data_IF_136875604814
#
_entry.id   IF_136875604814
#
_cell.length_a   1.000
_cell.length_b   1.000
_cell.length_c   1.000
_cell.angle_alpha   90.00
_cell.angle_beta   90.00
_cell.angle_gamma   90.00
#
_symmetry.space_group_name_H-M   'P 1'
#
loop_
_entity.id
_entity.type
_entity.pdbx_description
1 polymer ?
#
# COMPACT_ATOMS: atom_id res chain seq x y z
N UNK A 1 8.02 -37.78 61.14
CA UNK A 1 8.11 -37.63 59.49
C UNK A 1 6.78 -37.29 58.90
N UNK A 2 7.20 -35.84 58.54
CA UNK A 2 6.49 -35.31 58.35
C UNK A 2 5.41 -35.08 57.01
N UNK A 3 4.22 -35.46 56.32
CA UNK A 3 3.46 -35.91 55.53
C UNK A 3 2.38 -34.72 55.75
N UNK A 4 2.61 -33.88 55.09
CA UNK A 4 1.90 -32.75 55.11
C UNK A 4 2.24 -31.94 53.97
N UNK A 5 2.09 -31.16 52.93
CA UNK A 5 0.87 -30.85 52.11
C UNK A 5 1.08 -30.99 50.63
N UNK A 6 0.64 -31.83 49.90
CA UNK A 6 0.10 -31.98 48.54
C UNK A 6 -0.54 -30.78 48.10
N UNK A 7 -0.33 -30.04 47.00
CA UNK A 7 -1.51 -29.02 46.33
C UNK A 7 -1.60 -27.77 46.59
N UNK A 8 -0.54 -26.94 46.37
CA UNK A 8 -1.20 -25.38 45.83
C UNK A 8 -0.41 -25.22 44.75
N UNK A 9 -0.93 -24.35 43.33
CA UNK A 9 -1.93 -24.30 42.56
C UNK A 9 -1.37 -24.12 41.34
N UNK A 10 -2.38 -24.78 40.52
CA UNK A 10 -1.96 -24.68 39.04
C UNK A 10 -2.80 -23.20 39.10
N UNK A 11 -2.09 -22.35 38.39
CA UNK A 11 -2.69 -20.77 38.95
C UNK A 11 -1.96 -20.35 37.50
N UNK A 12 -2.58 -20.16 36.42
CA UNK A 12 -2.16 -18.63 35.35
C UNK A 12 -1.74 -19.21 34.16
N UNK A 13 -2.78 -19.79 33.51
CA UNK A 13 -3.06 -19.55 31.98
C UNK A 13 -4.13 -19.33 31.27
N UNK A 14 -4.62 -17.42 31.78
CA UNK A 14 -5.40 -16.96 31.25
C UNK A 14 -5.43 -16.28 29.68
N UNK A 15 -4.53 -16.92 28.87
CA UNK A 15 -4.86 -16.40 28.02
C UNK A 15 -5.88 -15.34 27.20
N UNK A 16 -5.81 -13.82 27.30
CA UNK A 16 -6.90 -13.26 27.16
C UNK A 16 -6.93 -13.57 25.20
N UNK A 17 -7.65 -14.55 24.62
CA UNK A 17 -7.80 -14.43 22.98
C UNK A 17 -8.91 -12.94 23.00
N UNK A 18 -7.96 -11.88 22.82
CA UNK A 18 -8.79 -10.86 21.93
C UNK A 18 -9.04 -11.43 20.35
N UNK A 19 -10.63 -10.88 19.94
CA UNK A 19 -10.80 -11.32 18.86
C UNK A 19 -9.49 -10.20 17.69
N UNK A 20 -9.09 -10.87 16.78
CA UNK A 20 -8.50 -10.00 15.55
C UNK A 20 -9.13 -9.07 15.08
N UNK A 21 -9.75 -7.87 15.11
CA UNK A 21 -10.52 -6.91 14.50
C UNK A 21 -9.80 -6.88 13.14
N UNK A 22 -10.37 -7.58 11.94
CA UNK A 22 -10.18 -7.26 10.82
C UNK A 22 -10.72 -6.37 10.00
N UNK A 23 -9.80 -4.62 9.88
CA UNK A 23 -10.05 -3.79 9.27
C UNK A 23 -10.36 -4.27 7.91
N UNK A 24 -11.32 -3.48 6.97
CA UNK A 24 -11.16 -3.36 5.68
C UNK A 24 -10.21 -2.66 5.14
N UNK A 25 -10.03 -3.22 4.11
CA UNK A 25 -8.59 -2.59 2.91
C UNK A 25 -8.91 -1.16 2.56
N UNK A 26 -9.14 0.34 2.89
CA UNK A 26 -9.17 1.31 2.34
C UNK A 26 -9.33 1.17 0.97
N UNK A 27 -10.61 1.10 0.00
CA UNK A 27 -10.80 1.82 -1.11
C UNK A 27 -9.21 2.74 -1.97
N UNK A 28 -8.73 2.01 -3.02
CA UNK A 28 -7.69 2.94 -3.21
C UNK A 28 -8.16 3.66 -4.75
N UNK A 29 -8.07 5.10 -3.98
CA UNK A 29 -8.47 5.96 -4.98
C UNK A 29 -7.86 5.99 -6.08
N UNK A 30 -9.15 5.20 -7.08
CA UNK A 30 -8.74 5.26 -9.02
C UNK A 30 -9.08 6.60 -9.32
N UNK A 31 -8.43 7.52 -10.41
CA UNK A 31 -9.16 8.64 -10.97
C UNK A 31 -8.44 8.84 -12.11
N UNK A 32 -8.57 9.65 -12.68
CA UNK A 32 -7.74 10.43 -14.19
C UNK A 32 -7.97 11.88 -14.01
N UNK A 33 -6.97 12.32 -14.53
CA UNK A 33 -6.81 13.99 -14.11
C UNK A 33 -6.28 14.30 -15.43
N UNK A 34 -7.00 14.86 -16.54
CA UNK A 34 -6.40 15.69 -17.40
C UNK A 34 -5.32 16.56 -17.38
N UNK A 35 -4.20 16.72 -17.82
CA UNK A 35 -3.08 18.12 -17.79
C UNK A 35 -3.12 18.32 -19.07
N UNK A 36 -2.21 19.28 -19.17
CA UNK A 36 -1.58 20.08 -20.75
C UNK A 36 -1.28 19.14 -21.27
N UNK A 37 -1.80 18.78 -22.93
CA UNK A 37 -0.49 17.69 -23.60
C UNK A 37 -0.77 16.38 -23.48
N UNK A 38 -1.64 15.70 -21.90
CA UNK A 38 -2.32 14.52 -22.03
C UNK A 38 -2.66 14.12 -21.03
N UNK A 39 -2.61 13.26 -19.87
CA UNK A 39 -3.21 12.99 -18.60
C UNK A 39 -2.69 12.14 -17.73
N UNK A 40 -3.04 12.36 -16.40
CA UNK A 40 -2.45 11.45 -15.33
C UNK A 40 -3.33 10.21 -14.67
N UNK A 41 -3.00 9.13 -14.42
CA UNK A 41 -3.98 8.25 -13.19
C UNK A 41 -3.41 7.72 -12.78
N UNK A 42 -4.23 7.83 -11.26
CA UNK A 42 -3.69 7.38 -10.05
C UNK A 42 -4.65 6.30 -9.44
N UNK A 43 -4.11 4.88 -9.42
CA UNK A 43 -4.61 3.34 -9.05
C UNK A 43 -3.96 3.10 -7.58
N UNK A 44 -4.13 3.40 -6.17
CA UNK A 44 -3.58 2.66 -5.48
C UNK A 44 -2.19 3.96 -5.42
N UNK A 45 -1.19 3.08 -5.41
CA UNK A 45 0.07 3.53 -4.96
C UNK A 45 0.75 4.00 -6.69
N UNK A 46 0.01 3.55 -7.72
CA UNK A 46 0.58 3.78 -8.91
C UNK A 46 0.22 5.21 -9.68
N UNK A 47 1.08 5.44 -10.15
CA UNK A 47 1.12 6.79 -10.91
C UNK A 47 1.10 6.36 -12.37
N UNK A 48 0.43 6.92 -13.25
CA UNK A 48 0.69 6.68 -15.08
C UNK A 48 0.84 8.10 -15.78
N UNK A 49 1.69 8.72 -16.20
CA UNK A 49 1.47 10.08 -16.76
C UNK A 49 1.55 9.37 -18.19
N UNK A 50 0.88 10.30 -19.24
CA UNK A 50 0.66 10.04 -20.63
C UNK A 50 0.77 11.13 -21.05
N UNK A 51 1.73 11.65 -22.04
CA UNK A 51 1.87 12.91 -22.14
C UNK A 51 2.08 12.74 -24.26
N UNK A 52 1.40 13.51 -24.99
CA UNK A 52 1.41 13.62 -25.86
C UNK A 52 2.53 14.74 -26.57
N UNK A 53 3.85 13.86 -27.35
CA UNK A 53 5.05 14.86 -27.91
C UNK A 53 4.40 15.24 -29.34
N UNK A 54 4.06 14.35 -29.75
CA UNK A 54 3.04 14.57 -31.21
C UNK A 54 2.02 14.09 -31.61
N UNK A 55 1.25 14.02 -32.40
CA UNK A 55 -0.24 12.97 -32.84
C UNK A 55 0.31 11.78 -32.98
N UNK A 56 1.22 11.33 -33.47
CA UNK A 56 1.45 9.78 -33.08
C UNK A 56 2.67 9.51 -32.49
N UNK A 57 3.00 10.41 -31.53
CA UNK A 57 4.11 9.90 -30.19
C UNK A 57 3.32 10.15 -29.18
N UNK A 58 3.20 9.31 -27.81
CA UNK A 58 3.07 9.37 -26.71
C UNK A 58 3.94 8.54 -26.01
N UNK A 59 4.41 9.79 -24.86
CA UNK A 59 5.48 9.43 -23.74
C UNK A 59 4.74 8.86 -22.36
N UNK A 60 4.76 8.00 -22.23
CA UNK A 60 4.54 7.01 -21.16
C UNK A 60 5.07 6.59 -19.70
N UNK A 61 4.88 7.38 -18.78
CA UNK A 61 5.68 7.37 -17.41
C UNK A 61 5.29 6.56 -16.32
N UNK A 62 5.15 6.05 -15.52
CA UNK A 62 4.93 4.58 -14.70
C UNK A 62 5.80 4.71 -13.77
N UNK A 63 5.19 5.11 -12.23
CA UNK A 63 5.90 5.60 -11.24
C UNK A 63 5.34 4.76 -10.20
N UNK A 64 5.97 4.35 -8.87
CA UNK A 64 5.41 3.92 -7.78
C UNK A 64 5.63 4.58 -6.44
N UNK A 65 4.52 4.90 -5.89
CA UNK A 65 4.66 6.71 -4.77
C UNK A 65 3.68 7.60 -5.65
N UNK A 66 4.05 8.51 -4.75
CA UNK A 66 3.12 10.12 -4.90
C UNK A 66 4.23 10.66 -6.32
N UNK A 67 5.49 10.29 -6.26
CA UNK A 67 6.32 11.65 -7.27
C UNK A 67 6.53 10.66 -8.49
N UNK A 68 6.41 11.49 -9.48
CA UNK A 68 7.41 11.47 -10.98
C UNK A 68 8.84 10.88 -10.85
N UNK A 69 9.63 9.64 -11.31
CA UNK A 69 11.03 10.13 -11.61
C UNK A 69 11.09 11.33 -12.79
N UNK A 70 12.48 11.44 -12.68
CA UNK A 70 13.18 12.63 -13.60
C UNK A 70 13.22 11.88 -14.44
N UNK A 71 13.41 12.73 -15.48
CA UNK A 71 13.37 12.33 -16.89
C UNK A 71 14.98 12.42 -17.26
N UNK A 72 15.25 10.95 -17.30
CA UNK A 72 17.01 11.34 -17.30
C UNK A 72 17.25 9.93 -18.78
N UNK A 73 16.56 10.03 -19.66
CA UNK A 73 16.73 9.73 -20.77
C UNK A 73 17.64 10.31 -21.86
N UNK A 74 18.56 9.51 -22.41
CA UNK A 74 19.92 10.37 -23.16
C UNK A 74 19.95 10.29 -24.71
N UNK A 75 18.60 9.40 -25.10
CA UNK A 75 18.58 8.82 -26.38
C UNK A 75 17.17 9.07 -26.87
N UNK A 76 16.51 10.69 -26.43
CA UNK A 76 14.94 10.80 -26.66
C UNK A 76 15.37 11.49 -27.86
#
# INVERSE_FOLDING_TARGET
MTHRTWLLAAAGVLALAAPTVIAPAAAQATGITARAGGMETRQGNNVVRVTALTDDILRVTIARGTQMPEDASWAV
#
